data_IF_914445517849
#
_entry.id   IF_914445517849
#
_cell.length_a   1.000
_cell.length_b   1.000
_cell.length_c   1.000
_cell.angle_alpha   90.00
_cell.angle_beta   90.00
_cell.angle_gamma   90.00
#
_symmetry.space_group_name_H-M   'P 1'
#
loop_
_entity.id
_entity.type
_entity.pdbx_description
1 polymer ?
#
# COMPACT_ATOMS: atom_id res chain seq x y z
N UNK A 1 8.99 -8.51 9.39
CA UNK A 1 8.53 -7.52 9.53
C UNK A 1 7.29 -7.30 9.05
N UNK A 2 6.34 -6.45 9.54
CA UNK A 2 4.91 -6.58 9.48
C UNK A 2 4.15 -5.43 8.64
N UNK A 3 3.93 -6.25 7.26
CA UNK A 3 3.90 -5.46 6.33
C UNK A 3 2.46 -5.64 5.95
N UNK A 4 1.60 -4.40 5.73
CA UNK A 4 0.30 -4.70 5.13
C UNK A 4 -0.07 -3.53 3.52
N UNK A 5 -0.47 -4.38 2.63
CA UNK A 5 -0.39 -4.79 1.22
C UNK A 5 -1.98 -4.36 0.88
N UNK A 6 -2.10 -2.95 0.45
CA UNK A 6 -3.79 -2.33 -0.36
C UNK A 6 -3.12 -2.58 -1.88
N UNK A 7 -4.59 -3.32 -1.79
CA UNK A 7 -4.52 -4.00 -3.21
C UNK A 7 -4.39 -5.33 -3.80
N UNK A 8 -5.33 -6.23 -4.11
CA UNK A 8 -4.71 -7.29 -4.57
C UNK A 8 -4.63 -7.85 -5.82
N UNK A 9 -4.97 -6.44 -6.81
CA UNK A 9 -4.38 -6.95 -7.91
C UNK A 9 -2.94 -7.35 -8.41
N UNK A 10 -2.43 -7.50 -9.73
CA UNK A 10 -1.87 -7.61 -10.19
C UNK A 10 -0.30 -7.41 -9.60
N UNK A 11 -0.67 -6.06 -9.14
CA UNK A 11 0.74 -5.60 -8.57
C UNK A 11 1.27 -6.30 -7.00
N UNK A 12 -0.25 -5.85 -6.31
CA UNK A 12 -0.53 -6.03 -4.85
C UNK A 12 0.15 -7.82 -4.83
N UNK A 13 -0.20 -8.19 -5.58
CA UNK A 13 -0.61 -10.26 -5.22
C UNK A 13 0.72 -10.19 -5.28
N UNK A 14 1.55 -9.92 -6.72
CA UNK A 14 2.65 -10.21 -6.47
C UNK A 14 3.96 -9.62 -5.63
N UNK A 15 3.64 -8.45 -5.05
CA UNK A 15 4.31 -8.23 -3.95
C UNK A 15 4.46 -8.86 -2.71
N UNK A 16 2.59 -9.58 -2.77
CA UNK A 16 2.37 -10.46 -1.41
C UNK A 16 3.58 -11.75 -1.72
N UNK A 17 3.77 -12.54 -2.77
CA UNK A 17 4.12 -13.24 -2.86
C UNK A 17 5.83 -13.48 -2.86
N UNK A 18 6.37 -12.63 -3.42
CA UNK A 18 7.61 -12.17 -2.97
C UNK A 18 7.65 -11.95 -1.54
N UNK A 19 7.09 -10.97 -0.64
CA UNK A 19 7.42 -10.45 0.20
C UNK A 19 7.11 -11.95 1.37
N UNK A 20 5.76 -12.84 1.03
CA UNK A 20 5.89 -13.21 2.05
C UNK A 20 6.79 -14.69 2.40
N UNK A 21 7.79 -14.73 1.16
CA UNK A 21 8.63 -15.81 0.90
C UNK A 21 9.72 -15.31 2.36
N UNK A 22 9.81 -13.84 2.40
CA UNK A 22 11.02 -13.25 3.12
C UNK A 22 10.78 -13.40 4.68
N UNK A 23 9.57 -14.13 4.98
CA UNK A 23 9.61 -14.48 6.90
C UNK A 23 8.54 -13.12 7.18
N UNK A 24 7.94 -12.51 6.11
CA UNK A 24 7.19 -11.47 6.28
C UNK A 24 6.05 -11.65 7.09
N UNK A 25 5.34 -11.01 7.91
CA UNK A 25 3.71 -11.33 8.16
C UNK A 25 3.07 -10.19 7.53
N UNK A 26 2.30 -10.76 6.27
CA UNK A 26 1.73 -9.76 5.41
C UNK A 26 -0.04 -9.79 5.55
N UNK A 27 -0.68 -8.39 5.61
CA UNK A 27 -1.91 -8.65 5.34
C UNK A 27 -2.20 -7.89 4.53
N UNK A 28 -3.21 -8.52 3.71
CA UNK A 28 -3.53 -7.87 2.28
C UNK A 28 -5.08 -6.77 2.42
N UNK A 29 -5.30 -6.26 1.66
CA UNK A 29 -6.45 -5.49 2.28
C UNK A 29 -6.94 -5.33 0.55
N UNK A 30 -8.41 -5.80 0.14
CA UNK A 30 -8.84 -5.26 -1.09
C UNK A 30 -10.32 -5.23 -0.84
N UNK A 31 -11.07 -5.20 -1.82
CA UNK A 31 -12.29 -4.90 -1.58
C UNK A 31 -12.90 -6.38 -2.65
N UNK A 32 -12.68 -6.84 -2.72
CA UNK A 32 -13.17 -7.63 -3.55
C UNK A 32 -12.58 -9.60 -2.83
N UNK A 33 -13.60 -9.67 -2.18
CA UNK A 33 -13.22 -10.78 -1.73
C UNK A 33 -12.90 -12.19 -2.53
N UNK A 34 -13.13 -12.61 -3.68
CA UNK A 34 -12.87 -13.59 -4.40
C UNK A 34 -11.38 -13.69 -4.84
N UNK A 35 -10.84 -12.50 -5.03
CA UNK A 35 -9.50 -11.93 -4.92
C UNK A 35 -8.56 -12.17 -4.07
N UNK A 36 -9.07 -11.82 -2.69
CA UNK A 36 -8.39 -12.08 -1.53
C UNK A 36 -8.34 -13.65 -1.55
N UNK A 37 -9.48 -14.37 -1.70
CA UNK A 37 -10.16 -15.53 -1.19
C UNK A 37 -8.34 -16.33 -2.34
N UNK A 38 -8.13 -16.13 -3.38
CA UNK A 38 -7.19 -16.45 -4.49
C UNK A 38 -6.02 -16.95 -3.82
N UNK A 39 -5.37 -15.29 -3.26
CA UNK A 39 -4.11 -15.26 -2.60
C UNK A 39 -4.21 -16.06 -1.19
N UNK A 40 -5.33 -15.88 -0.39
CA UNK A 40 -5.15 -16.60 0.51
C UNK A 40 -4.52 -18.23 0.65
N UNK A 41 -5.20 -18.98 -0.30
CA UNK A 41 -5.42 -20.37 -0.62
C UNK A 41 -3.80 -21.03 -1.21
N UNK A 42 -3.50 -19.49 -1.54
CA UNK A 42 -1.78 -19.62 -2.18
C UNK A 42 -0.45 -19.03 -1.32
N UNK A 43 -0.79 -18.19 -0.54
CA UNK A 43 0.06 -17.59 0.10
C UNK A 43 -0.26 -17.80 1.70
N UNK A 44 1.14 -17.90 2.63
CA UNK A 44 0.45 -18.06 4.09
C UNK A 44 0.71 -16.53 4.34
N UNK A 45 -0.68 -15.61 4.20
CA UNK A 45 -0.98 -13.88 4.67
C UNK A 45 -2.48 -14.03 5.06
N UNK A 46 -2.63 -12.79 5.76
CA UNK A 46 -3.88 -12.77 6.23
C UNK A 46 -4.48 -11.59 5.68
N UNK A 47 -5.85 -11.89 5.35
CA UNK A 47 -6.65 -11.05 4.56
C UNK A 47 -7.39 -10.04 5.11
N UNK A 48 -7.99 -8.67 4.90
CA UNK A 48 -8.68 -7.94 5.35
C UNK A 48 -9.71 -7.74 4.24
N UNK A 49 -11.18 -7.88 4.04
CA UNK A 49 -11.90 -6.99 3.14
C UNK A 49 -12.90 -5.83 3.40
N UNK A 50 -12.46 -4.96 2.65
CA UNK A 50 -12.96 -3.29 3.07
C UNK A 50 -11.55 -2.22 1.76
N UNK A 51 -11.86 -1.13 1.99
CA UNK A 51 -11.73 -0.35 1.52
C UNK A 51 -10.54 0.19 2.08
N UNK A 52 -9.19 0.50 1.75
CA UNK A 52 -7.88 0.47 2.20
C UNK A 52 -7.15 1.89 2.69
N UNK A 53 -7.75 2.87 2.35
CA UNK A 53 -7.64 4.46 3.30
C UNK A 53 -8.92 3.82 4.21
N UNK A 54 -9.91 3.73 4.62
CA UNK A 54 -10.65 3.86 5.80
C UNK A 54 -9.59 3.27 7.16
N UNK A 55 -9.94 4.09 8.26
CA UNK A 55 -9.04 3.93 9.52
C UNK A 55 -9.48 2.66 9.98
N UNK A 56 -10.67 2.14 9.43
CA UNK A 56 -11.14 0.93 10.31
C UNK A 56 -10.39 -0.32 9.55
N UNK A 57 -10.79 0.07 8.32
CA UNK A 57 -9.85 -1.47 7.59
C UNK A 57 -8.16 -1.71 7.76
N UNK A 58 -7.54 -0.32 7.54
CA UNK A 58 -6.14 -0.38 8.34
C UNK A 58 -6.16 -0.87 9.82
N UNK A 59 -6.97 -0.68 10.70
CA UNK A 59 -6.65 -0.96 11.70
C UNK A 59 -7.04 -2.61 11.87
N UNK A 60 -8.30 -3.09 11.53
CA UNK A 60 -8.28 -4.28 11.22
C UNK A 60 -7.04 -5.24 10.65
N UNK A 61 -6.31 -4.56 9.99
CA UNK A 61 -5.27 -5.05 8.98
C UNK A 61 -3.95 -5.29 10.10
N UNK A 62 -4.02 -4.47 11.02
CA UNK A 62 -3.22 -4.42 12.45
C UNK A 62 -2.23 -3.33 12.10
N UNK A 63 -2.63 -1.95 11.70
CA UNK A 63 -1.85 -0.81 11.46
C UNK A 63 -1.05 -0.23 12.43
N UNK A 64 -1.65 -0.57 13.91
CA UNK A 64 -0.70 0.21 15.03
C UNK A 64 -0.18 -0.52 15.25
N UNK A 65 0.84 -1.38 15.17
CA UNK A 65 1.99 -1.91 15.09
C UNK A 65 2.77 -2.62 13.12
N UNK A 66 2.06 -1.68 12.32
CA UNK A 66 2.60 -2.37 10.66
C UNK A 66 4.15 -1.03 11.17
N UNK A 67 4.94 -2.56 10.56
CA UNK A 67 6.53 -1.28 10.07
C UNK A 67 6.25 -0.75 8.66
N UNK A 68 5.23 -1.09 7.69
CA UNK A 68 5.31 -1.03 6.37
C UNK A 68 3.72 -0.93 5.57
N UNK A 69 3.57 0.27 5.14
CA UNK A 69 2.29 0.09 3.91
C UNK A 69 2.37 0.00 3.02
N UNK A 70 2.21 -0.65 2.19
CA UNK A 70 2.35 -0.78 0.29
C UNK A 70 0.71 -0.28 -0.27
N UNK A 71 0.77 0.42 -0.75
CA UNK A 71 -0.50 1.07 -1.44
C UNK A 71 -0.43 1.14 -2.61
N UNK A 72 -1.26 -0.33 -3.26
CA UNK A 72 -0.95 -0.72 -4.91
C UNK A 72 -1.92 -0.75 -5.29
N UNK A 73 -2.97 0.14 -4.75
CA UNK A 73 -4.46 -0.27 -5.54
C UNK A 73 -4.29 0.58 -7.04
N UNK A 74 -5.82 0.25 -7.77
CA UNK A 74 -6.15 1.32 -9.19
C UNK A 74 -6.26 2.90 -8.78
N UNK A 75 -6.22 3.04 -7.53
CA UNK A 75 -6.81 4.56 -7.68
C UNK A 75 -5.40 5.41 -6.87
N UNK A 76 -4.71 5.97 -7.71
CA UNK A 76 -3.96 6.98 -7.15
C UNK A 76 -4.17 7.50 -5.42
N UNK A 77 -5.98 8.17 -6.02
CA UNK A 77 -6.30 9.01 -4.45
C UNK A 77 -6.68 8.40 -3.15
N UNK A 78 -6.93 6.89 -3.71
CA UNK A 78 -6.95 6.16 -2.57
C UNK A 78 -5.60 5.50 -1.88
N UNK A 79 -4.58 5.06 -2.38
CA UNK A 79 -3.19 5.30 -2.36
C UNK A 79 -2.39 5.97 -1.52
N UNK A 80 -2.83 7.33 -1.74
CA UNK A 80 -2.21 8.37 -1.38
C UNK A 80 -2.91 8.78 0.06
N UNK A 81 -4.40 8.60 0.29
CA UNK A 81 -5.41 9.13 1.25
C UNK A 81 -4.70 7.99 2.40
N UNK A 82 -4.49 6.65 1.79
CA UNK A 82 -4.13 5.63 2.84
C UNK A 82 -2.85 6.01 3.40
N UNK A 83 -1.58 6.57 2.78
CA UNK A 83 -0.62 6.41 3.72
C UNK A 83 -0.85 8.21 4.47
N UNK A 84 -1.62 8.59 4.29
CA UNK A 84 -1.85 10.24 5.14
C UNK A 84 -2.81 9.29 6.00
N UNK A 85 -3.55 8.41 6.01
CA UNK A 85 -4.20 8.15 7.26
C UNK A 85 -3.04 7.03 8.57
N UNK A 86 -2.63 6.52 7.31
CA UNK A 86 -1.61 5.43 8.28
C UNK A 86 -0.46 6.07 9.14
N UNK A 87 -0.16 7.45 8.73
CA UNK A 87 0.51 8.13 9.05
C UNK A 87 0.19 9.13 10.05
N UNK A 88 -1.34 9.70 10.64
CA UNK A 88 -1.76 10.21 11.29
C UNK A 88 -2.02 10.01 11.96
N UNK A 89 -2.62 8.36 12.10
CA UNK A 89 -3.49 8.04 13.17
C UNK A 89 -2.79 6.75 13.22
N UNK A 90 -1.77 6.18 12.80
CA UNK A 90 -0.85 4.66 13.26
C UNK A 90 0.45 5.17 13.30
N UNK A 91 1.75 6.61 12.98
CA UNK A 91 2.53 6.92 12.69
C UNK A 91 3.08 5.36 11.62
N UNK A 92 2.64 4.88 10.85
CA UNK A 92 3.42 3.78 10.27
C UNK A 92 4.80 4.54 9.73
N UNK A 93 6.05 3.82 9.79
CA UNK A 93 7.37 4.34 9.78
C UNK A 93 7.39 4.44 8.26
N UNK A 94 7.08 3.36 6.98
CA UNK A 94 7.42 3.87 6.01
C UNK A 94 6.22 3.32 5.16
N UNK A 95 5.93 4.10 3.89
CA UNK A 95 4.92 4.49 3.48
C UNK A 95 4.92 4.45 1.71
N UNK A 96 4.86 3.33 1.14
CA UNK A 96 5.15 3.05 -0.19
C UNK A 96 3.72 3.61 -0.85
N UNK A 97 3.66 4.52 -1.74
CA UNK A 97 2.49 4.37 -2.85
C UNK A 97 2.76 4.40 -4.13
N UNK A 98 1.62 3.61 -5.01
CA UNK A 98 1.85 3.92 -6.50
C UNK A 98 0.90 5.06 -6.89
N UNK A 99 1.77 5.87 -7.77
CA UNK A 99 1.41 6.84 -8.55
C UNK A 99 1.39 6.84 -9.73
N UNK A 100 0.42 6.83 -10.55
CA UNK A 100 0.62 6.35 -12.38
C UNK A 100 0.23 8.14 -12.53
N UNK A 101 -0.21 8.98 -12.22
CA UNK A 101 -1.03 10.42 -12.69
C UNK A 101 0.19 11.33 -13.21
N UNK A 102 0.10 11.56 -14.27
CA UNK A 102 1.32 12.39 -14.85
C UNK A 102 0.72 14.22 -14.07
N UNK A 103 0.04 14.38 -13.52
CA UNK A 103 -0.57 15.12 -12.79
C UNK A 103 -0.10 15.53 -11.58
N UNK A 104 0.03 14.62 -10.87
CA UNK A 104 0.39 14.17 -9.25
C UNK A 104 2.55 14.32 -9.43
N UNK A 105 2.38 13.51 -10.30
CA UNK A 105 3.82 13.32 -10.68
C UNK A 105 4.76 14.68 -10.80
N UNK A 106 3.62 15.47 -11.68
CA UNK A 106 4.62 16.91 -12.47
C UNK A 106 4.71 17.86 -10.98
N UNK A 107 3.91 17.74 -9.74
CA UNK A 107 3.89 18.25 -8.72
C UNK A 107 4.64 17.39 -7.58
N UNK A 108 5.57 16.65 -7.94
CA UNK A 108 6.23 16.00 -6.63
C UNK A 108 6.42 16.59 -5.50
N UNK A 109 7.62 17.31 -5.71
CA UNK A 109 8.28 18.28 -4.74
C UNK A 109 7.53 19.07 -3.90
N UNK A 110 6.23 19.67 -4.31
CA UNK A 110 5.24 20.39 -3.73
C UNK A 110 4.09 19.23 -2.72
N UNK A 111 3.77 18.36 -3.17
CA UNK A 111 2.89 17.63 -2.80
C UNK A 111 3.26 16.24 -2.11
N UNK A 112 4.81 15.58 -2.10
CA UNK A 112 5.25 14.66 -2.03
C UNK A 112 6.76 14.57 -1.20
N UNK A 113 7.65 15.19 -1.55
CA UNK A 113 9.17 16.06 -0.84
C UNK A 113 8.82 17.06 0.35
N UNK A 114 8.00 17.97 0.15
CA UNK A 114 7.23 18.78 1.59
C UNK A 114 6.66 17.83 2.82
N UNK A 115 6.21 16.62 2.72
CA UNK A 115 5.98 16.09 3.34
C UNK A 115 4.26 16.40 3.24
N UNK A 116 3.64 17.58 2.66
CA UNK A 116 2.29 17.42 2.92
C UNK A 116 1.59 16.06 2.28
N UNK A 117 1.84 15.37 1.85
CA UNK A 117 1.67 13.84 1.25
C UNK A 117 2.66 12.64 1.94
N UNK A 118 2.59 12.41 2.87
CA UNK A 118 3.19 11.70 3.67
C UNK A 118 3.60 10.52 3.19
N UNK A 119 4.10 10.39 1.92
CA UNK A 119 4.83 9.14 0.74
C UNK A 119 6.33 9.31 1.14
N UNK A 120 6.95 8.24 1.38
CA UNK A 120 8.28 7.77 1.42
C UNK A 120 9.13 7.13 0.29
N UNK A 121 8.00 6.19 -0.49
CA UNK A 121 8.80 6.12 -1.72
C UNK A 121 7.57 6.19 -3.05
N UNK A 122 7.52 6.45 -3.87
CA UNK A 122 6.48 6.35 -4.97
C UNK A 122 7.20 5.20 -6.17
N UNK A 123 5.59 4.10 -6.43
CA UNK A 123 6.34 3.58 -7.20
C UNK A 123 5.47 4.07 -8.16
N UNK A 124 6.25 4.33 -9.36
CA UNK A 124 5.51 5.26 -10.73
C UNK A 124 5.61 4.64 -11.85
N UNK A 125 5.03 4.98 -13.32
CA UNK A 125 5.05 4.86 -14.37
C UNK A 125 6.45 4.15 -14.42
N UNK A 126 6.94 2.55 -15.35
CA UNK A 126 8.24 2.49 -15.29
C UNK A 126 9.76 3.11 -15.62
N UNK A 127 9.21 3.90 -16.74
CA UNK A 127 10.11 4.91 -16.84
C UNK A 127 10.24 6.08 -16.03
N UNK A 128 9.66 5.44 -14.85
CA UNK A 128 9.99 7.59 -13.88
C UNK A 128 10.71 6.72 -13.05
N UNK A 129 10.57 5.35 -12.76
CA UNK A 129 11.22 4.51 -11.68
C UNK A 129 13.09 4.67 -11.93
N UNK A 130 12.97 4.25 -12.98
CA UNK A 130 14.18 4.04 -13.86
C UNK A 130 15.26 5.34 -13.61
N UNK A 131 14.94 6.66 -13.27
CA UNK A 131 15.50 7.86 -13.20
C UNK A 131 16.10 8.26 -12.06
N UNK A 132 15.89 7.37 -11.07
CA UNK A 132 17.16 7.49 -10.04
C UNK A 132 18.59 7.52 -9.75
#
# INVERSE_FOLDING_TARGET
MKIIILGAGQVGGTLAEHLADEQNDITVVDERAATLKRLQERLDIRTVLGNGAHPSALLNAGAEDADMLIAVTDSDEINMLACSVAFTLYRTPTKISRVRSADYLAKHQALFESGSIPVDVIIGPEQLVTKN
#
